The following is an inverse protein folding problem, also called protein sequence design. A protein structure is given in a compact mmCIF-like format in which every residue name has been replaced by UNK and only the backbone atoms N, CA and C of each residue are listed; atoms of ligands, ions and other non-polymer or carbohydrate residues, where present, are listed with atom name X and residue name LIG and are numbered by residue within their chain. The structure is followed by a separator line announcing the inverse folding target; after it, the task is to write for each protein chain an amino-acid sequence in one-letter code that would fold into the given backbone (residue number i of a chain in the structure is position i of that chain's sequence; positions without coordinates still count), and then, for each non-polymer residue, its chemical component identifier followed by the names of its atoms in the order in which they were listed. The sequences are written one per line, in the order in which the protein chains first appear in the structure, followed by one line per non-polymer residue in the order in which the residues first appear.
data_IF_130567117282
#
_entry.id   IF_130567117282
#
_cell.length_a   1.000
_cell.length_b   1.000
_cell.length_c   1.000
_cell.angle_alpha   90.00
_cell.angle_beta   90.00
_cell.angle_gamma   90.00
#
_symmetry.space_group_name_H-M   'P 1'
#
loop_
_entity.id
_entity.type
_entity.pdbx_description
1 polymer ?
#
# COMPACT_ATOMS: atom_id res chain seq x y z
N UNK A 1 42.21 24.53 -38.88
CA UNK A 1 42.14 24.63 -36.85
C UNK A 1 40.33 24.73 -37.30
N UNK A 2 39.62 23.66 -38.01
CA UNK A 2 38.22 23.75 -37.59
C UNK A 2 37.99 22.28 -37.23
N UNK A 3 38.58 21.28 -37.51
CA UNK A 3 38.42 20.04 -37.23
C UNK A 3 38.11 19.95 -35.33
N UNK A 4 39.15 20.61 -34.49
CA UNK A 4 38.66 20.04 -33.12
C UNK A 4 37.25 20.61 -32.31
N UNK A 5 36.99 21.64 -33.32
CA UNK A 5 35.25 21.98 -32.63
C UNK A 5 34.29 20.92 -33.07
N UNK A 6 34.36 20.10 -33.85
CA UNK A 6 33.87 19.80 -34.84
C UNK A 6 33.31 18.00 -33.88
N UNK A 7 34.48 17.31 -33.42
CA UNK A 7 34.92 16.24 -32.74
C UNK A 7 33.83 16.41 -31.42
N UNK A 8 34.07 17.92 -30.70
CA UNK A 8 33.99 18.26 -29.23
C UNK A 8 32.25 18.55 -29.48
N UNK A 9 31.50 18.85 -30.77
CA UNK A 9 30.31 18.98 -30.54
C UNK A 9 29.64 17.96 -30.73
N UNK A 10 30.25 16.63 -31.39
CA UNK A 10 29.68 15.29 -31.48
C UNK A 10 29.73 14.78 -30.45
N UNK A 11 30.72 15.05 -29.60
CA UNK A 11 30.82 14.30 -28.18
C UNK A 11 29.84 14.33 -27.63
N UNK A 12 29.32 15.96 -27.28
CA UNK A 12 28.55 16.67 -26.55
C UNK A 12 27.30 16.18 -26.66
N UNK A 13 26.86 16.04 -28.08
CA UNK A 13 25.45 15.27 -28.53
C UNK A 13 24.93 14.23 -28.21
N UNK A 14 26.37 13.02 -27.95
CA UNK A 14 26.31 11.67 -27.53
C UNK A 14 26.12 11.77 -26.68
N UNK A 15 26.62 12.98 -25.29
CA UNK A 15 26.41 12.68 -23.80
C UNK A 15 25.19 13.11 -23.56
N UNK A 16 24.73 14.14 -24.60
CA UNK A 16 22.99 14.23 -23.90
C UNK A 16 22.12 13.46 -24.55
N UNK A 17 22.38 12.60 -25.61
CA UNK A 17 21.42 11.74 -25.80
C UNK A 17 21.50 10.38 -25.04
N UNK A 18 23.10 10.13 -24.29
CA UNK A 18 22.99 8.78 -23.58
C UNK A 18 22.36 9.68 -22.05
N UNK A 19 21.96 10.85 -21.61
CA UNK A 19 21.61 11.18 -20.57
C UNK A 19 19.77 11.15 -20.82
N UNK A 20 19.44 11.56 -22.03
CA UNK A 20 18.21 11.89 -22.61
C UNK A 20 17.49 10.07 -22.33
N UNK A 21 18.23 9.13 -22.94
CA UNK A 21 17.77 8.09 -23.21
C UNK A 21 17.59 7.67 -21.39
N UNK A 22 18.50 7.30 -20.60
CA UNK A 22 18.22 7.56 -19.50
C UNK A 22 17.67 7.64 -18.57
N UNK A 23 17.00 9.13 -18.78
CA UNK A 23 15.56 10.13 -18.25
C UNK A 23 14.48 8.96 -18.70
N UNK A 24 14.37 8.84 -19.89
CA UNK A 24 12.96 8.21 -20.48
C UNK A 24 13.08 6.59 -20.31
N UNK A 25 14.30 5.62 -20.01
CA UNK A 25 14.50 4.85 -20.16
C UNK A 25 14.07 4.63 -18.04
N UNK A 26 14.52 5.86 -17.34
CA UNK A 26 14.41 6.05 -16.15
C UNK A 26 12.68 5.67 -16.00
N UNK A 27 11.57 7.05 -16.80
CA UNK A 27 10.50 7.53 -17.02
C UNK A 27 9.34 6.44 -17.17
N UNK A 28 9.95 5.45 -18.09
CA UNK A 28 9.21 4.38 -18.58
C UNK A 28 9.59 3.27 -17.35
N UNK A 29 10.53 2.69 -16.75
CA UNK A 29 10.62 2.02 -16.00
C UNK A 29 9.92 2.56 -14.45
N UNK A 30 9.37 3.48 -14.16
CA UNK A 30 8.39 4.22 -13.22
C UNK A 30 7.45 3.61 -13.27
N UNK A 31 6.76 4.39 -14.55
CA UNK A 31 5.26 3.73 -14.82
C UNK A 31 5.25 2.87 -15.13
N UNK A 32 5.97 1.73 -15.46
CA UNK A 32 6.02 -0.30 -15.22
C UNK A 32 5.65 -0.22 -13.56
N UNK A 33 6.17 0.59 -12.80
CA UNK A 33 6.10 0.23 -11.55
C UNK A 33 5.23 0.55 -10.60
N UNK A 34 4.62 1.40 -11.35
CA UNK A 34 3.27 2.00 -10.57
C UNK A 34 2.29 0.91 -11.57
N UNK A 35 1.94 0.63 -12.71
CA UNK A 35 1.05 0.15 -13.16
C UNK A 35 1.40 -1.27 -12.66
N UNK A 36 2.35 -2.28 -12.42
CA UNK A 36 2.34 -3.11 -11.44
C UNK A 36 2.03 -3.36 -10.10
N UNK A 37 2.58 -2.05 -9.22
CA UNK A 37 1.53 -1.93 -7.86
C UNK A 37 -0.13 -1.51 -8.33
N UNK A 38 -0.27 -1.05 -9.18
CA UNK A 38 -1.96 -1.13 -9.14
C UNK A 38 -2.52 -2.05 -9.26
N UNK A 39 -2.44 -3.02 -10.18
CA UNK A 39 -2.71 -4.38 -10.45
C UNK A 39 -2.39 -5.24 -9.05
N UNK A 40 -1.42 -5.16 -8.68
CA UNK A 40 -1.19 -5.95 -7.61
C UNK A 40 -2.25 -5.74 -6.52
N UNK A 41 -2.61 -4.46 -6.35
CA UNK A 41 -3.77 -3.56 -4.98
C UNK A 41 -4.91 -4.21 -5.81
N UNK A 42 -5.56 -4.08 -6.71
CA UNK A 42 -6.63 -4.38 -7.26
C UNK A 42 -6.78 -6.03 -7.38
N UNK A 43 -6.27 -6.49 -7.59
CA UNK A 43 -6.02 -8.56 -7.51
C UNK A 43 -6.04 -9.07 -5.69
N UNK A 44 -5.25 -8.39 -5.22
CA UNK A 44 -4.87 -9.05 -4.03
C UNK A 44 -5.28 -8.49 -2.89
N UNK A 45 -5.32 -6.89 -2.59
CA UNK A 45 -5.53 -6.16 -1.27
C UNK A 45 -6.97 -5.26 -1.70
N UNK A 46 -7.54 -5.09 -2.80
CA UNK A 46 -8.59 -4.18 -2.82
C UNK A 46 -10.04 -5.11 -2.39
N UNK A 47 -10.09 -6.38 -2.77
CA UNK A 47 -10.97 -7.46 -2.00
C UNK A 47 -10.75 -7.81 -0.76
N UNK A 48 -9.73 -7.87 -0.06
CA UNK A 48 -9.44 -7.60 1.48
C UNK A 48 -9.61 -6.40 2.13
N UNK A 49 -9.51 -5.60 1.65
CA UNK A 49 -10.09 -4.19 1.84
C UNK A 49 -11.04 -3.89 1.97
N UNK A 50 -11.53 -4.35 1.16
CA UNK A 50 -13.46 -3.62 1.30
C UNK A 50 -14.11 -4.82 2.11
N UNK A 51 -14.21 -5.83 1.99
CA UNK A 51 -14.68 -6.66 3.17
C UNK A 51 -14.24 -6.58 4.46
N UNK A 52 -12.82 -5.76 4.77
CA UNK A 52 -12.70 -5.43 6.17
C UNK A 52 -13.34 -4.54 6.81
N UNK A 53 -13.58 -3.43 5.46
CA UNK A 53 -13.77 -2.30 6.24
C UNK A 53 -15.61 -2.68 6.14
N UNK A 54 -16.06 -3.43 5.37
CA UNK A 54 -17.96 -3.69 5.97
C UNK A 54 -17.87 -3.62 7.12
N UNK A 55 -17.06 -5.02 7.10
CA UNK A 55 -17.34 -5.91 8.75
C UNK A 55 -17.07 -4.80 9.34
N UNK A 56 -15.67 -3.93 9.70
CA UNK A 56 -15.31 -2.55 10.87
C UNK A 56 -16.67 -1.76 10.94
N UNK A 57 -16.94 -1.52 9.74
CA UNK A 57 -18.68 -0.43 9.77
C UNK A 57 -19.99 -0.99 10.53
N UNK A 58 -20.06 -2.33 9.99
CA UNK A 58 -20.96 -2.71 10.60
C UNK A 58 -20.71 -2.85 12.28
N UNK A 59 -19.72 -3.54 12.62
CA UNK A 59 -19.63 -3.77 13.87
C UNK A 59 -19.15 -3.20 14.71
N UNK A 60 -18.46 -1.97 13.89
CA UNK A 60 -17.83 -0.65 15.18
C UNK A 60 -17.05 -1.14 16.25
N UNK A 61 -16.07 -1.88 16.36
CA UNK A 61 -15.25 -2.31 17.07
C UNK A 61 -14.55 -1.37 17.66
N UNK A 62 -13.95 -1.18 18.90
CA UNK A 62 -13.26 -0.21 19.54
C UNK A 62 -11.62 -0.33 18.93
N UNK A 63 -11.52 -1.81 18.87
CA UNK A 63 -10.04 -2.34 19.25
C UNK A 63 -9.88 -2.98 17.78
N UNK A 64 -10.07 -1.97 16.57
CA UNK A 64 -9.75 -2.75 15.20
C UNK A 64 -8.72 -3.18 14.47
N UNK A 65 -7.61 -2.93 15.27
CA UNK A 65 -6.42 -4.24 15.02
C UNK A 65 -6.60 -5.47 15.68
N UNK A 66 -7.12 -5.76 16.48
CA UNK A 66 -6.97 -6.76 17.56
C UNK A 66 -8.51 -7.42 16.57
N UNK A 67 -9.78 -6.95 15.64
CA UNK A 67 -10.40 -7.67 15.49
C UNK A 67 -10.15 -7.98 13.79
N UNK A 68 -9.71 -7.03 13.34
CA UNK A 68 -8.95 -7.65 11.64
C UNK A 68 -7.92 -8.49 12.15
N UNK A 69 -7.22 -9.09 12.70
CA UNK A 69 -6.43 -9.70 12.89
C UNK A 69 -7.14 -11.40 13.01
N UNK A 70 -8.21 -10.90 13.77
CA UNK A 70 -9.32 -12.38 14.13
C UNK A 70 -10.19 -12.58 13.13
N UNK A 71 -10.37 -11.22 12.23
CA UNK A 71 -11.32 -11.68 11.06
C UNK A 71 -10.92 -12.05 10.07
N UNK A 72 -9.27 -12.06 9.65
CA UNK A 72 -8.56 -12.83 9.10
C UNK A 72 -8.60 -14.23 8.74
N UNK A 73 -8.29 -14.57 10.09
CA UNK A 73 -7.96 -16.06 10.40
C UNK A 73 -9.37 -17.28 9.97
N UNK A 74 -10.35 -16.17 9.95
CA UNK A 74 -11.66 -16.35 10.11
C UNK A 74 -12.90 -16.17 10.86
N UNK A 75 -13.97 -17.19 10.63
CA UNK A 75 -15.54 -16.50 11.30
C UNK A 75 -15.06 -16.05 12.85
N UNK A 76 -15.08 -14.50 13.31
CA UNK A 76 -14.85 -13.79 14.61
C UNK A 76 -16.29 -13.60 14.95
N UNK A 77 -16.43 -13.92 16.30
CA UNK A 77 -17.81 -13.58 16.98
C UNK A 77 -17.28 -12.09 17.71
N UNK A 78 -18.14 -11.18 16.81
CA UNK A 78 -18.33 -9.72 16.98
C UNK A 78 -18.93 -9.31 18.71
N UNK A 79 -19.19 -9.94 19.11
CA UNK A 79 -19.97 -9.67 20.31
C UNK A 79 -18.69 -9.66 21.50
N UNK A 80 -17.99 -10.03 21.21
CA UNK A 80 -16.48 -10.36 21.90
C UNK A 80 -15.83 -8.62 22.20
N UNK A 81 -16.17 -7.81 20.78
CA UNK A 81 -15.31 -6.43 20.55
C UNK A 81 -16.14 -5.48 21.43
N UNK A 82 -15.97 -4.90 22.39
CA UNK A 82 -16.52 -3.75 22.71
C UNK A 82 -16.85 -2.74 21.32
N UNK A 83 -17.88 -2.19 21.55
CA UNK A 83 -18.83 -1.07 20.20
C UNK A 83 -18.32 -0.24 20.52
N UNK A 84 -17.92 0.67 19.49
CA UNK A 84 -17.83 2.22 19.70
C UNK A 84 -19.26 2.86 19.83
N UNK A 85 -19.31 4.28 20.78
CA UNK A 85 -20.13 4.97 20.68
C UNK A 85 -20.23 6.42 19.94
N UNK A 86 -18.54 6.05 19.06
CA UNK A 86 -18.58 7.12 17.77
C UNK A 86 -19.62 7.23 16.42
N UNK A 87 -20.02 8.30 16.42
CA UNK A 87 -20.34 8.53 14.89
C UNK A 87 -19.61 7.80 13.79
N UNK A 88 -20.10 7.13 12.65
CA UNK A 88 -19.41 6.17 12.24
C UNK A 88 -18.58 6.73 11.29
N UNK A 89 -18.65 8.11 10.94
CA UNK A 89 -17.81 9.17 9.88
C UNK A 89 -16.26 9.32 11.04
N UNK A 90 -16.82 9.71 12.13
CA UNK A 90 -15.75 9.92 13.11
C UNK A 90 -14.77 8.72 14.00
N UNK A 91 -15.76 7.63 13.79
CA UNK A 91 -15.16 6.32 13.84
C UNK A 91 -14.27 5.52 12.70
N UNK A 92 -14.11 5.91 10.94
CA UNK A 92 -13.84 5.66 10.33
C UNK A 92 -12.49 6.47 10.36
N UNK A 93 -12.53 7.69 10.26
CA UNK A 93 -11.87 8.87 10.43
C UNK A 93 -10.61 8.59 11.05
N UNK A 94 -10.76 8.72 12.94
CA UNK A 94 -9.92 7.66 13.83
C UNK A 94 -9.55 6.76 14.46
N UNK A 95 -10.24 5.49 13.46
CA UNK A 95 -9.54 4.39 14.01
C UNK A 95 -9.82 3.50 12.93
N UNK A 96 -10.43 3.59 11.97
CA UNK A 96 -10.52 2.35 10.70
C UNK A 96 -9.18 2.85 9.91
N UNK A 97 -9.48 4.23 9.15
CA UNK A 97 -8.40 4.60 8.23
C UNK A 97 -7.12 4.69 8.40
N UNK A 98 -7.11 5.40 9.35
CA UNK A 98 -5.16 5.31 10.08
C UNK A 98 -4.93 3.78 10.27
N UNK A 99 -5.64 2.58 10.57
CA UNK A 99 -5.63 1.20 10.68
C UNK A 99 -5.45 0.72 9.01
N UNK A 100 -5.94 0.66 8.67
CA UNK A 100 -6.17 -0.17 7.48
C UNK A 100 -4.95 0.70 6.43
N UNK A 101 -5.02 2.26 6.27
CA UNK A 101 -4.07 2.46 5.25
C UNK A 101 -2.16 2.42 5.69
N UNK A 102 -2.17 2.38 6.80
CA UNK A 102 -0.81 1.31 7.28
C UNK A 102 -0.78 0.28 6.53
N UNK A 103 -1.38 -0.46 6.65
CA UNK A 103 -1.49 -1.69 6.53
C UNK A 103 -1.22 -1.82 5.00
N UNK A 104 -2.21 -0.95 4.53
CA UNK A 104 -1.69 -1.09 2.97
C UNK A 104 -0.58 -0.77 2.40
N UNK A 105 -0.25 0.60 2.69
CA UNK A 105 1.37 1.02 2.80
C UNK A 105 2.39 0.33 3.09
N UNK A 106 1.77 -0.94 4.26
CA UNK A 106 2.93 -2.00 4.09
C UNK A 106 3.18 -3.11 3.12
N UNK A 107 1.45 -3.74 3.06
CA UNK A 107 1.68 -4.52 1.84
C UNK A 107 2.31 -4.16 0.75
N UNK A 108 2.10 -3.14 0.45
CA UNK A 108 2.67 -2.53 -1.07
C UNK A 108 4.20 -2.05 -0.75
N UNK A 109 4.64 -1.76 0.17
CA UNK A 109 6.22 -1.89 0.37
C UNK A 109 6.91 -3.52 0.13
N UNK A 110 6.28 -3.94 0.50
CA UNK A 110 6.71 -5.25 1.12
C UNK A 110 6.25 -6.52 -0.01
N UNK A 111 5.58 -6.51 -0.47
CA UNK A 111 4.47 -7.12 -1.74
C UNK A 111 5.03 -8.34 -1.41
N UNK A 112 4.38 -8.74 0.02
CA UNK A 112 4.02 -10.53 0.07
C UNK A 112 3.46 -11.07 -0.68
N UNK A 113 3.97 -12.59 -1.13
CA UNK A 113 3.20 -13.73 -1.68
C UNK A 113 2.06 -14.04 -0.83
N UNK A 114 1.69 -14.16 0.11
CA UNK A 114 0.65 -14.42 1.45
C UNK A 114 0.42 -13.33 1.87
N UNK A 115 -0.78 -12.67 1.42
CA UNK A 115 -1.71 -11.04 2.20
C UNK A 115 -2.24 -11.25 3.58
N UNK A 116 -2.87 -12.49 3.17
CA UNK A 116 -3.51 -12.88 5.03
C UNK A 116 -2.00 -13.09 5.86
N UNK A 117 -1.78 -13.71 5.83
CA UNK A 117 -0.95 -14.15 7.02
C UNK A 117 0.53 -12.63 6.89
N UNK A 118 0.36 -12.31 6.24
CA UNK A 118 1.22 -10.81 6.47
C UNK A 118 -0.07 -9.43 7.24
N UNK A 119 -1.08 -9.70 6.70
CA UNK A 119 -1.69 -8.54 7.65
C UNK A 119 -2.35 -9.11 9.02
N UNK A 120 -2.85 -10.39 9.35
CA UNK A 120 -2.68 -11.07 10.64
C UNK A 120 -1.68 -10.63 11.24
N UNK A 121 -0.10 -11.01 10.99
CA UNK A 121 1.34 -10.77 12.13
C UNK A 121 1.17 -9.20 12.00
N UNK A 122 0.48 -8.24 10.77
CA UNK A 122 0.74 -7.11 11.00
C UNK A 122 -0.29 -6.43 12.06
N UNK A 123 -1.33 -6.93 12.31
CA UNK A 123 -2.32 -5.97 13.39
C UNK A 123 -2.33 -7.22 14.60
N UNK A 124 -1.44 -8.36 14.64
CA UNK A 124 -1.58 -9.02 15.97
C UNK A 124 -0.57 -8.18 16.61
N UNK A 125 0.85 -7.22 15.87
CA UNK A 125 1.88 -6.53 16.46
C UNK A 125 1.38 -5.50 17.16
N UNK A 126 0.17 -4.95 16.24
CA UNK A 126 -0.16 -3.89 16.29
C UNK A 126 -0.81 -3.61 17.88
N UNK A 127 -1.95 -4.86 18.31
CA UNK A 127 -3.52 -4.92 19.05
C UNK A 127 -2.91 -5.13 20.05
N UNK A 128 -1.44 -5.87 20.06
CA UNK A 128 -1.01 -6.28 21.47
C UNK A 128 0.21 -4.52 22.17
N UNK A 129 -0.12 -3.67 20.91
CA UNK A 129 0.41 -1.86 21.70
C UNK A 129 -0.04 -1.18 22.83
N UNK A 130 -1.72 -1.49 22.74
CA UNK A 130 -2.67 -0.79 22.97
C UNK A 130 -3.75 -1.51 24.23
#
# INVERSE_FOLDING_TARGET
MAEDKSQGLVTLREQLEKVQARYRNKDQRLAQQLDSKYEYMIHHLDPFISEALEELMLHRPEQVSAFLALYIRGPIDASRFKKTQLQPQVYFDRKVHPALSLAMDSVLRDIPDDIQAYLVDFFEKRATVY
#
